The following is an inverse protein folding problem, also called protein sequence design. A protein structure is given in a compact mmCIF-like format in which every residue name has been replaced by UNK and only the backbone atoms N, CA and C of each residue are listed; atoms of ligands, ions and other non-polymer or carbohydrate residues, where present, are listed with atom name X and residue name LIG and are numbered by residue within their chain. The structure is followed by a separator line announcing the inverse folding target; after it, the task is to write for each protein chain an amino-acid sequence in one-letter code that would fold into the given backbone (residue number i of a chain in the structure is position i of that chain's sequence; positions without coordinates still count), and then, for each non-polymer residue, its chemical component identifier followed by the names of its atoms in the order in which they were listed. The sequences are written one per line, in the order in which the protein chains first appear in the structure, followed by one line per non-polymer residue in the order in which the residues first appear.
data_IF_670042595419
#
_entry.id   IF_670042595419
#
_cell.length_a   1.000
_cell.length_b   1.000
_cell.length_c   1.000
_cell.angle_alpha   90.00
_cell.angle_beta   90.00
_cell.angle_gamma   90.00
#
_symmetry.space_group_name_H-M   'P 1'
#
loop_
_entity.id
_entity.type
_entity.pdbx_description
1 polymer ?
#
# COMPACT_ATOMS: atom_id res chain seq x y z
N UNK A 1 -27.40 -15.26 -5.49
CA UNK A 1 -26.14 -15.05 -5.93
C UNK A 1 -25.10 -14.56 -4.80
N UNK A 2 -23.98 -15.00 -4.39
CA UNK A 2 -23.03 -14.03 -3.18
C UNK A 2 -22.10 -13.92 -4.12
N UNK A 3 -21.99 -12.18 -3.87
CA UNK A 3 -20.90 -11.36 -4.42
C UNK A 3 -20.27 -10.67 -2.75
N UNK A 4 -18.76 -11.78 -3.09
CA UNK A 4 -17.90 -10.71 -2.17
C UNK A 4 -16.72 -10.03 -2.30
N UNK A 5 -16.30 -9.17 -1.76
CA UNK A 5 -15.07 -8.28 -2.19
C UNK A 5 -14.20 -8.35 -1.07
N UNK A 6 -13.36 -8.80 -0.92
CA UNK A 6 -11.82 -8.95 0.28
C UNK A 6 -11.50 -7.40 0.28
N UNK A 7 -11.00 -6.78 1.31
CA UNK A 7 -10.66 -5.40 2.29
C UNK A 7 -10.02 -5.43 2.82
N UNK A 8 -8.88 -4.85 2.62
CA UNK A 8 -7.62 -5.07 3.73
C UNK A 8 -7.68 -4.26 5.15
N UNK A 9 -7.65 -5.11 6.22
CA UNK A 9 -8.25 -4.87 7.55
C UNK A 9 -9.18 -5.08 7.74
N UNK A 10 -10.08 -5.06 8.66
CA UNK A 10 -10.70 -5.28 9.55
C UNK A 10 -12.02 -3.96 10.19
N UNK A 11 -12.46 -3.51 8.72
CA UNK A 11 -13.13 -2.02 8.28
C UNK A 11 -14.73 -2.98 9.59
N UNK A 12 -15.60 -2.01 10.22
CA UNK A 12 -16.87 -2.46 10.49
C UNK A 12 -17.65 -1.53 8.91
N UNK A 13 -18.44 -3.06 8.68
CA UNK A 13 -19.41 -2.06 7.63
C UNK A 13 -20.88 -3.28 8.26
N UNK A 14 -21.46 -2.00 8.58
CA UNK A 14 -23.31 -2.65 8.71
C UNK A 14 -24.28 -2.26 7.31
N UNK A 15 -25.51 -2.79 7.25
CA UNK A 15 -26.25 -2.58 6.65
C UNK A 15 -26.79 -1.27 6.88
N UNK A 16 -27.19 -0.70 6.08
CA UNK A 16 -27.15 0.92 6.06
C UNK A 16 -26.55 2.15 6.33
N UNK A 17 -24.82 1.59 6.12
CA UNK A 17 -23.69 2.29 6.15
C UNK A 17 -23.63 2.79 4.78
N UNK A 18 -23.28 4.46 5.15
CA UNK A 18 -22.64 5.06 3.63
C UNK A 18 -21.63 4.95 3.55
N UNK A 19 -21.13 4.45 2.67
CA UNK A 19 -19.44 4.50 1.92
C UNK A 19 -18.95 5.03 0.65
N UNK A 20 -18.13 5.96 0.80
CA UNK A 20 -17.03 6.32 0.03
C UNK A 20 -16.21 5.18 -1.02
N UNK A 21 -16.29 4.27 -2.21
CA UNK A 21 -15.57 3.68 -2.40
C UNK A 21 -14.74 4.00 -3.72
N UNK A 22 -13.67 3.65 -3.74
CA UNK A 22 -12.36 4.04 -4.88
C UNK A 22 -12.24 2.73 -5.16
N UNK A 23 -12.79 2.81 -6.96
CA UNK A 23 -12.71 1.61 -7.77
C UNK A 23 -12.00 1.55 -9.17
N UNK A 24 -11.13 0.96 -9.27
CA UNK A 24 -10.44 0.82 -10.68
C UNK A 24 -11.34 1.17 -11.62
N UNK A 25 -12.21 0.43 -11.64
CA UNK A 25 -13.22 0.09 -12.70
C UNK A 25 -14.85 1.10 -12.45
N UNK A 26 -15.22 1.78 -13.02
CA UNK A 26 -17.11 2.24 -13.12
C UNK A 26 -17.49 0.87 -12.62
N UNK A 27 -18.55 1.08 -11.73
CA UNK A 27 -19.29 0.03 -11.65
C UNK A 27 -19.05 -1.28 -11.23
N UNK A 28 -17.70 -2.20 -11.22
CA UNK A 28 -17.17 -2.78 -10.83
C UNK A 28 -16.65 -3.03 -9.56
N UNK A 29 -17.32 -3.64 -8.61
CA UNK A 29 -17.00 -4.22 -7.35
C UNK A 29 -15.90 -5.24 -7.31
N UNK A 30 -14.91 -5.81 -8.25
CA UNK A 30 -13.62 -6.60 -8.28
C UNK A 30 -12.73 -5.63 -8.23
N UNK A 31 -12.88 -4.67 -8.74
CA UNK A 31 -11.86 -3.83 -8.86
C UNK A 31 -12.00 -2.64 -7.65
N UNK A 32 -12.29 -3.08 -6.47
CA UNK A 32 -11.86 -2.16 -4.99
C UNK A 32 -10.93 -1.94 -4.70
N UNK A 33 -10.03 -0.91 -4.50
CA UNK A 33 -8.90 -0.06 -4.18
C UNK A 33 -8.61 -0.19 -2.61
N UNK A 34 -9.86 0.80 -2.33
CA UNK A 34 -9.90 0.68 -1.07
C UNK A 34 -11.47 1.78 -1.08
N UNK A 35 -12.06 1.73 1.01
CA UNK A 35 -13.01 2.26 0.89
C UNK A 35 -13.36 3.17 2.14
N UNK A 36 -13.58 4.09 2.15
CA UNK A 36 -14.10 5.12 3.87
C UNK A 36 -15.81 5.05 4.04
N UNK A 37 -15.73 4.54 5.34
CA UNK A 37 -17.37 4.29 5.91
C UNK A 37 -17.67 6.11 6.35
N UNK A 38 -18.51 6.54 5.80
CA UNK A 38 -19.01 7.61 5.87
C UNK A 38 -19.19 8.00 7.54
N UNK A 39 -20.44 7.39 8.01
CA UNK A 39 -20.80 6.96 9.29
C UNK A 39 -20.07 6.72 10.55
N UNK A 40 -19.13 6.06 10.15
CA UNK A 40 -18.06 5.94 11.28
C UNK A 40 -16.83 6.46 11.33
N UNK A 41 -16.03 6.88 10.10
CA UNK A 41 -14.92 7.29 9.52
C UNK A 41 -13.90 6.57 9.63
N UNK A 42 -14.19 4.88 9.66
CA UNK A 42 -13.06 4.13 9.16
C UNK A 42 -12.97 4.00 7.80
N UNK A 43 -11.35 3.89 7.60
CA UNK A 43 -10.64 3.98 6.16
C UNK A 43 -10.18 2.30 5.87
N UNK A 44 -10.58 1.48 5.37
CA UNK A 44 -10.13 0.33 4.48
C UNK A 44 -9.10 0.51 3.24
N UNK A 45 -8.13 1.08 3.39
CA UNK A 45 -6.86 0.77 2.23
C UNK A 45 -5.69 0.18 2.68
N UNK A 46 -5.17 -0.15 1.90
CA UNK A 46 -3.80 -0.84 1.85
C UNK A 46 -2.68 -0.04 3.16
N UNK A 47 -2.07 -0.59 3.82
CA UNK A 47 -1.09 -0.24 5.16
C UNK A 47 -0.10 0.14 4.02
N UNK A 48 0.75 1.01 4.60
CA UNK A 48 1.55 1.80 3.99
C UNK A 48 3.29 1.56 5.14
N UNK A 49 2.92 1.41 6.31
CA UNK A 49 3.79 1.53 7.18
C UNK A 49 4.86 0.34 6.85
N UNK A 50 3.82 -0.83 6.87
CA UNK A 50 4.97 -1.58 6.37
C UNK A 50 5.57 -1.69 4.92
N UNK A 51 5.46 -1.39 4.14
CA UNK A 51 6.24 -1.10 2.78
C UNK A 51 7.24 -0.26 3.05
N UNK A 52 6.89 1.40 3.85
CA UNK A 52 8.18 2.30 4.33
C UNK A 52 8.94 1.49 4.87
N UNK A 53 8.60 0.57 6.08
CA UNK A 53 9.44 -0.44 6.92
C UNK A 53 10.82 -1.20 6.48
N UNK A 54 9.92 -2.23 5.15
CA UNK A 54 10.53 -2.77 4.09
C UNK A 54 11.91 -1.93 3.45
N UNK A 55 11.09 -0.95 2.93
CA UNK A 55 11.90 -0.10 1.89
C UNK A 55 13.05 0.41 2.39
N UNK A 56 13.16 0.95 3.75
CA UNK A 56 14.36 1.12 4.62
C UNK A 56 15.38 0.47 4.57
N UNK A 57 14.80 -0.70 5.18
CA UNK A 57 15.64 -1.93 6.02
C UNK A 57 16.28 -2.65 4.92
N UNK A 58 15.56 -2.47 3.82
CA UNK A 58 16.33 -2.34 2.22
C UNK A 58 17.39 -1.87 2.04
N UNK A 59 17.21 -0.80 1.89
CA UNK A 59 17.98 0.40 1.93
C UNK A 59 19.51 0.30 2.84
N UNK A 60 19.09 0.19 3.95
CA UNK A 60 20.20 0.26 5.11
C UNK A 60 20.79 -1.47 4.52
N UNK A 61 19.97 -2.29 4.20
CA UNK A 61 21.41 -3.82 4.01
C UNK A 61 21.98 -3.55 2.39
N UNK A 62 21.34 -2.90 1.33
CA UNK A 62 22.25 -2.28 0.20
C UNK A 62 23.72 -1.63 0.74
N UNK A 63 23.00 -0.44 1.87
CA UNK A 63 24.56 0.37 1.81
C UNK A 63 25.65 -0.54 2.93
N UNK A 64 25.04 -1.59 3.98
CA UNK A 64 25.96 -2.24 4.59
C UNK A 64 26.71 -3.06 4.32
N UNK A 65 25.69 -3.97 3.27
CA UNK A 65 26.72 -4.26 1.95
C UNK A 65 27.63 -4.17 1.18
N UNK A 66 27.79 -2.54 0.47
CA UNK A 66 29.34 -1.64 -0.32
C UNK A 66 29.83 -1.63 0.49
N UNK A 67 29.00 -1.24 2.30
CA UNK A 67 30.49 -1.15 3.16
C UNK A 67 31.37 -1.89 3.74
N UNK A 68 30.91 -3.41 3.39
CA UNK A 68 31.58 -4.88 4.05
C UNK A 68 32.34 -5.59 2.96
N UNK A 69 31.45 -5.53 1.76
CA UNK A 69 31.99 -6.28 0.14
C UNK A 69 32.71 -5.59 -0.53
N UNK A 70 33.80 -5.37 -0.20
CA UNK A 70 34.23 -5.20 -1.53
C UNK A 70 33.83 -4.64 -3.00
N UNK A 71 34.18 -3.85 -3.87
CA UNK A 71 33.52 -3.17 -4.48
C UNK A 71 32.76 -3.79 -6.13
N UNK A 72 33.03 -5.57 -5.97
CA UNK A 72 32.49 -6.24 -7.74
C UNK A 72 32.07 -7.08 -7.36
N UNK A 73 31.70 -7.65 -5.67
CA UNK A 73 30.66 -8.34 -5.07
C UNK A 73 29.83 -7.87 -4.63
N UNK A 74 30.19 -6.75 -4.13
CA UNK A 74 28.87 -6.24 -3.37
C UNK A 74 27.89 -5.59 -4.06
N UNK A 75 28.33 -4.50 -5.46
CA UNK A 75 27.70 -4.48 -6.43
C UNK A 75 26.22 -5.31 -6.78
N UNK A 76 26.51 -6.43 -6.94
CA UNK A 76 25.18 -7.46 -7.35
C UNK A 76 23.84 -7.45 -6.17
N UNK A 77 24.30 -7.25 -4.67
CA UNK A 77 24.06 -7.87 -3.17
C UNK A 77 23.26 -6.27 -3.30
N UNK A 78 23.93 -4.95 -3.51
CA UNK A 78 23.30 -3.68 -3.18
C UNK A 78 22.36 -3.78 -4.15
N UNK A 79 22.40 -4.02 -5.59
CA UNK A 79 21.25 -3.89 -6.43
C UNK A 79 20.06 -4.72 -6.48
N UNK A 80 20.02 -6.00 -6.12
CA UNK A 80 19.07 -6.78 -5.18
C UNK A 80 18.41 -5.76 -4.50
N UNK A 81 19.30 -5.15 -3.26
CA UNK A 81 18.21 -4.30 -2.18
C UNK A 81 17.98 -3.00 -2.59
N UNK A 82 18.79 -2.21 -3.77
CA UNK A 82 17.94 -1.43 -4.38
C UNK A 82 16.59 -1.65 -4.90
N UNK A 83 16.71 -2.60 -6.04
CA UNK A 83 15.24 -3.08 -6.53
C UNK A 83 14.06 -3.18 -5.56
N UNK A 84 14.31 -4.14 -4.70
CA UNK A 84 13.70 -4.70 -3.39
C UNK A 84 13.02 -2.67 -2.90
N UNK A 85 13.36 -2.36 -2.38
CA UNK A 85 13.25 -0.82 -2.00
C UNK A 85 12.60 -0.21 -2.71
N UNK A 86 13.01 -0.13 -4.19
CA UNK A 86 12.18 0.90 -5.22
C UNK A 86 10.76 0.26 -5.22
N UNK A 87 10.91 -1.25 -5.41
CA UNK A 87 9.38 -1.75 -5.59
C UNK A 87 8.84 -1.54 -4.13
N UNK A 88 8.59 -1.31 -2.40
CA UNK A 88 8.25 -1.55 -1.63
C UNK A 88 8.09 0.15 -1.55
N UNK A 89 8.89 1.00 -1.90
CA UNK A 89 8.47 2.74 -2.01
C UNK A 89 7.69 3.18 -3.03
N UNK A 90 7.69 2.07 -4.06
CA UNK A 90 6.59 2.31 -5.19
C UNK A 90 5.13 1.86 -4.35
N UNK A 91 4.52 0.48 -3.59
CA UNK A 91 3.82 0.08 -3.26
C UNK A 91 3.53 1.10 -2.13
N UNK A 92 4.35 1.51 -1.50
CA UNK A 92 4.09 3.13 -0.06
C UNK A 92 3.47 3.88 -0.85
N UNK A 93 3.82 4.74 -2.16
CA UNK A 93 3.17 5.33 -3.02
C UNK A 93 1.98 5.49 -3.58
N UNK A 94 1.74 4.24 -3.85
CA UNK A 94 0.67 4.17 -4.46
C UNK A 94 -0.71 3.87 -2.96
N UNK A 95 -0.18 3.02 -2.01
CA UNK A 95 -1.25 2.84 -0.83
C UNK A 95 -1.62 4.34 -0.30
N UNK A 96 -0.41 5.14 -0.29
CA UNK A 96 -0.47 6.76 0.24
C UNK A 96 -1.93 7.33 -0.60
N UNK A 97 -1.45 7.21 -1.93
CA UNK A 97 -2.10 7.79 -2.57
C UNK A 97 -3.71 7.67 -2.78
N UNK A 98 -3.83 6.25 -3.23
CA UNK A 98 -5.09 5.73 -2.33
C UNK A 98 -5.95 6.45 -0.99
N UNK A 99 -4.97 6.32 -0.31
CA UNK A 99 -5.61 6.97 0.82
C UNK A 99 -6.21 8.47 0.85
N UNK A 100 -4.99 9.36 0.17
CA UNK A 100 -5.46 10.85 -0.27
C UNK A 100 -6.83 10.59 -0.99
N UNK A 101 -6.71 10.49 -1.94
CA UNK A 101 -8.25 10.08 -3.04
C UNK A 101 -9.60 9.76 -2.12
N UNK A 102 -9.30 8.63 -0.86
CA UNK A 102 -10.69 8.64 -0.21
C UNK A 102 -10.80 9.63 0.73
N UNK A 103 -9.67 10.70 0.96
CA UNK A 103 -10.18 11.52 1.83
C UNK A 103 -10.05 12.85 1.05
N UNK A 104 -10.02 12.95 -0.04
CA UNK A 104 -10.27 13.95 -1.09
C UNK A 104 -11.71 14.68 -1.03
N UNK A 105 -12.41 14.03 -1.48
CA UNK A 105 -13.49 13.43 -1.69
C UNK A 105 -14.91 13.86 -0.54
N UNK A 106 -14.33 14.97 0.41
CA UNK A 106 -15.02 14.74 1.96
C UNK A 106 -15.27 16.85 1.62
N UNK A 107 -15.32 17.39 0.43
CA UNK A 107 -15.71 18.85 0.35
C UNK A 107 -16.74 18.86 -0.93
#
# INVERSE_FOLDING_TARGET
MHYGVEVPGMPRIEVGDTVLALLDRANDWQTLRGWRNLSTGELAAPTYYGAVFAATLMLACAVFSAYMIGPTASALVALAFLAGSGCWTWFALKSLKIRRELNRDDI
#
